data_IF_821354224368
#
_entry.id   IF_821354224368
#
_cell.length_a   1.000
_cell.length_b   1.000
_cell.length_c   1.000
_cell.angle_alpha   90.00
_cell.angle_beta   90.00
_cell.angle_gamma   90.00
#
_symmetry.space_group_name_H-M   'P 1'
#
loop_
_entity.id
_entity.type
_entity.pdbx_description
1 polymer ?
#
# COMPACT_ATOMS: atom_id res chain seq x y z
N UNK A 1 -25.52 -20.29 4.96
CA UNK A 1 -25.39 -18.58 5.72
C UNK A 1 -23.92 -18.72 6.41
N UNK A 2 -23.13 -18.10 5.81
CA UNK A 2 -21.53 -18.08 6.30
C UNK A 2 -22.00 -16.85 7.52
N UNK A 3 -21.74 -17.92 8.65
CA UNK A 3 -21.68 -16.55 10.02
C UNK A 3 -20.28 -15.99 9.61
N UNK A 4 -20.43 -14.61 9.49
CA UNK A 4 -19.44 -14.00 10.03
C UNK A 4 -18.84 -13.86 10.78
N UNK A 5 -17.58 -14.22 11.07
CA UNK A 5 -17.15 -14.30 12.59
C UNK A 5 -16.93 -12.53 13.37
N UNK A 6 -17.66 -12.29 14.54
CA UNK A 6 -17.58 -11.21 15.03
C UNK A 6 -16.24 -10.97 15.72
N UNK A 7 -15.98 -9.44 14.97
CA UNK A 7 -14.59 -9.58 15.06
C UNK A 7 -14.29 -8.81 16.53
N UNK A 8 -15.17 -8.65 17.34
CA UNK A 8 -14.94 -8.42 18.79
C UNK A 8 -14.56 -9.36 19.79
N UNK A 9 -15.13 -10.81 19.29
CA UNK A 9 -14.51 -12.18 19.70
C UNK A 9 -13.22 -12.44 19.22
N UNK A 10 -12.98 -12.33 18.18
CA UNK A 10 -11.70 -12.82 17.77
C UNK A 10 -10.20 -11.99 18.58
N UNK A 11 -9.53 -12.85 19.67
CA UNK A 11 -8.51 -11.86 20.31
C UNK A 11 -7.62 -12.52 19.61
N UNK A 12 -6.35 -11.89 18.95
CA UNK A 12 -5.17 -11.55 18.95
C UNK A 12 -4.47 -11.73 20.04
N UNK A 13 -2.68 -11.74 19.38
CA UNK A 13 -1.82 -12.17 20.93
C UNK A 13 -1.87 -11.63 21.42
N UNK A 14 -1.60 -11.22 22.52
CA UNK A 14 -1.52 -9.95 23.95
C UNK A 14 -3.15 -9.90 23.98
N UNK A 15 -4.10 -10.10 23.81
CA UNK A 15 -6.08 -10.15 24.09
C UNK A 15 -6.48 -9.06 23.56
N UNK A 16 -6.02 -8.25 22.54
CA UNK A 16 -6.02 -7.15 21.69
C UNK A 16 -7.02 -7.59 20.39
N UNK A 17 -8.36 -6.36 21.10
CA UNK A 17 -9.52 -7.48 19.67
C UNK A 17 -9.33 -6.91 18.30
N UNK A 18 -9.11 -8.14 17.15
CA UNK A 18 -9.16 -7.69 16.26
C UNK A 18 -9.10 -5.97 15.17
N UNK A 19 -10.32 -5.85 15.76
CA UNK A 19 -10.42 -3.85 15.30
C UNK A 19 -9.37 -3.00 15.68
N UNK A 20 -8.93 -3.53 16.91
CA UNK A 20 -8.15 -2.65 17.91
C UNK A 20 -6.59 -2.63 17.20
N UNK A 21 -6.28 -3.78 16.98
CA UNK A 21 -5.24 -4.39 16.06
C UNK A 21 -5.05 -4.06 14.63
N UNK A 22 -6.34 -3.51 14.04
CA UNK A 22 -6.53 -3.18 12.81
C UNK A 22 -6.23 -1.85 12.86
N UNK A 23 -6.81 -0.58 13.71
CA UNK A 23 -6.36 0.54 14.08
C UNK A 23 -4.96 0.72 14.52
N UNK A 24 -4.25 0.07 14.95
CA UNK A 24 -2.54 0.19 15.42
C UNK A 24 -1.95 -0.13 14.25
N UNK A 25 -2.44 -1.12 13.46
CA UNK A 25 -1.74 -1.22 11.86
C UNK A 25 -1.73 -0.70 11.02
N UNK A 26 -3.00 0.05 11.16
CA UNK A 26 -3.10 1.72 10.20
C UNK A 26 -2.64 2.78 10.31
N UNK A 27 -2.48 3.28 12.34
CA UNK A 27 -1.81 4.03 12.46
C UNK A 27 -0.63 3.95 12.12
N UNK A 28 -0.29 2.75 11.98
CA UNK A 28 1.43 2.53 11.67
C UNK A 28 1.62 2.80 10.52
N UNK A 29 0.95 2.19 9.69
CA UNK A 29 1.35 2.23 8.09
C UNK A 29 1.12 3.69 7.49
N UNK A 30 0.10 4.70 8.09
CA UNK A 30 -0.34 5.82 7.51
C UNK A 30 1.17 6.59 7.91
N UNK A 31 1.99 6.50 9.17
CA UNK A 31 3.55 6.83 9.64
C UNK A 31 4.23 6.79 8.59
N UNK A 32 4.45 5.04 8.75
CA UNK A 32 5.45 4.96 7.67
C UNK A 32 5.38 5.46 6.02
N UNK A 33 4.09 5.13 5.76
CA UNK A 33 3.26 5.87 4.03
C UNK A 33 4.28 7.42 3.98
N UNK A 34 3.47 8.36 4.76
CA UNK A 34 4.18 9.56 4.80
C UNK A 34 5.86 10.13 4.52
N UNK A 35 6.52 8.91 5.72
CA UNK A 35 7.92 8.98 5.68
C UNK A 35 8.39 7.99 4.15
N UNK A 36 7.93 7.17 3.82
CA UNK A 36 8.47 6.46 2.36
C UNK A 36 7.40 6.39 1.28
N UNK A 37 6.43 7.71 1.28
CA UNK A 37 5.89 8.25 0.13
C UNK A 37 7.16 8.52 -0.78
N UNK A 38 6.85 8.17 -2.16
CA UNK A 38 7.81 8.69 -2.88
C UNK A 38 7.79 9.76 -3.55
N UNK A 39 9.06 10.75 -3.38
CA UNK A 39 8.87 12.01 -3.55
C UNK A 39 8.55 12.25 -4.88
N UNK A 40 7.56 11.66 -5.54
CA UNK A 40 6.86 11.97 -7.25
C UNK A 40 7.87 12.69 -7.50
N UNK A 41 8.01 13.88 -6.99
CA UNK A 41 9.12 15.20 -8.06
C UNK A 41 10.12 14.61 -7.73
N UNK A 42 10.52 14.14 -7.13
CA UNK A 42 12.21 13.37 -7.35
C UNK A 42 12.50 11.87 -8.09
N UNK A 43 11.62 11.85 -8.48
CA UNK A 43 11.99 10.38 -9.05
C UNK A 43 12.53 10.49 -10.37
N UNK A 44 14.06 10.50 -11.03
CA UNK A 44 14.48 10.18 -11.76
C UNK A 44 13.41 9.53 -12.84
N UNK A 45 13.06 9.93 -13.97
CA UNK A 45 12.33 9.27 -14.71
C UNK A 45 13.47 8.11 -15.18
N UNK A 46 12.69 6.81 -14.86
CA UNK A 46 12.74 5.57 -14.85
C UNK A 46 13.51 5.39 -16.60
N UNK A 47 14.75 5.01 -16.59
CA UNK A 47 15.24 4.91 -18.04
C UNK A 47 15.02 3.73 -19.39
N UNK A 48 13.79 2.93 -18.81
CA UNK A 48 13.28 1.86 -18.87
C UNK A 48 11.87 2.32 -19.57
N UNK A 49 11.02 3.08 -18.98
CA UNK A 49 10.17 3.97 -19.30
C UNK A 49 10.64 4.91 -20.31
N UNK A 50 11.44 5.63 -20.34
CA UNK A 50 11.94 6.40 -21.61
C UNK A 50 12.00 5.62 -22.56
N UNK A 51 12.62 4.38 -22.89
CA UNK A 51 12.87 3.01 -23.67
C UNK A 51 11.47 2.73 -24.26
N UNK A 52 10.40 2.59 -23.04
CA UNK A 52 9.60 2.00 -23.54
C UNK A 52 8.70 3.09 -24.03
N UNK A 53 8.95 4.41 -24.20
CA UNK A 53 8.35 5.09 -24.89
C UNK A 53 8.47 5.69 -25.96
N UNK A 54 9.74 5.62 -25.97
CA UNK A 54 10.20 5.48 -27.75
C UNK A 54 10.00 4.71 -28.64
N UNK A 55 10.24 3.35 -28.01
CA UNK A 55 9.68 2.37 -28.78
C UNK A 55 8.32 2.69 -28.77
N UNK A 56 7.02 2.95 -28.43
CA UNK A 56 5.80 3.29 -28.47
C UNK A 56 6.02 4.57 -29.83
N UNK A 57 6.02 5.61 -29.40
CA UNK A 57 6.34 6.59 -30.48
C UNK A 57 6.96 6.23 -32.21
N UNK A 58 8.34 5.33 -31.86
CA UNK A 58 8.20 4.90 -32.86
C UNK A 58 7.59 3.58 -33.84
N UNK A 59 6.39 2.84 -33.19
CA UNK A 59 5.72 2.34 -34.16
C UNK A 59 4.52 3.26 -34.42
N UNK A 60 4.51 4.17 -33.89
CA UNK A 60 2.78 5.32 -34.32
C UNK A 60 3.03 5.89 -35.23
N UNK A 61 4.29 6.41 -35.78
CA UNK A 61 4.87 6.68 -37.09
C UNK A 61 5.61 6.51 -38.06
#
# INVERSE_FOLDING_TARGET
MSEKPDPDKIKGPGGLNMRELHELVKQSHARDQVRHAPNALKQPQNRWQRLVRYVWDKKRG
#
